data_IF_844109319069
#
_entry.id   IF_844109319069
#
_cell.length_a   1.000
_cell.length_b   1.000
_cell.length_c   1.000
_cell.angle_alpha   90.00
_cell.angle_beta   90.00
_cell.angle_gamma   90.00
#
_symmetry.space_group_name_H-M   'P 1'
#
loop_
_entity.id
_entity.type
_entity.pdbx_description
1 polymer ?
#
# COMPACT_ATOMS: atom_id res chain seq x y z
N UNK A 1 1.41 -9.08 14.19
CA UNK A 1 1.65 -10.26 14.65
C UNK A 1 1.17 -11.72 14.78
N UNK A 2 0.19 -11.61 15.57
CA UNK A 2 -1.15 -12.87 15.30
C UNK A 2 -1.56 -12.93 14.31
N UNK A 3 -2.04 -12.18 13.45
CA UNK A 3 -1.92 -11.55 12.27
C UNK A 3 -1.11 -12.61 11.04
N UNK A 4 0.34 -12.37 11.12
CA UNK A 4 0.71 -12.50 9.88
C UNK A 4 1.14 -14.42 10.41
N UNK A 5 1.42 -14.79 11.97
CA UNK A 5 1.31 -16.28 12.53
C UNK A 5 0.27 -17.07 12.32
N UNK A 6 -1.07 -16.46 12.29
CA UNK A 6 -2.27 -17.15 11.50
C UNK A 6 -2.34 -17.27 9.88
N UNK A 7 -1.75 -16.25 9.33
CA UNK A 7 -1.58 -16.90 7.69
C UNK A 7 -0.45 -17.52 7.49
N UNK A 8 0.89 -17.33 7.69
CA UNK A 8 1.69 -18.54 8.30
C UNK A 8 1.31 -19.95 8.49
N UNK A 9 0.52 -20.36 9.44
CA UNK A 9 0.26 -21.10 10.17
C UNK A 9 -0.93 -21.86 9.00
N UNK A 10 -1.80 -21.18 8.23
CA UNK A 10 -2.65 -21.56 7.03
C UNK A 10 -2.11 -21.81 6.07
N UNK A 11 -1.21 -21.07 5.41
CA UNK A 11 -0.40 -21.55 4.19
C UNK A 11 0.39 -22.53 4.19
N UNK A 12 1.17 -22.65 5.54
CA UNK A 12 1.65 -24.02 5.44
C UNK A 12 0.98 -25.18 5.47
N UNK A 13 -0.19 -25.63 6.12
CA UNK A 13 -1.24 -26.72 6.11
C UNK A 13 -1.74 -26.14 4.86
N UNK A 14 -1.64 -25.49 3.64
CA UNK A 14 -2.01 -25.75 2.49
C UNK A 14 -1.56 -26.22 1.93
N UNK A 15 -0.28 -26.37 2.11
CA UNK A 15 1.02 -27.06 1.00
C UNK A 15 0.79 -29.04 1.09
N UNK A 16 -0.03 -29.20 1.98
CA UNK A 16 -0.29 -30.36 2.54
C UNK A 16 -1.99 -30.89 1.57
N UNK A 17 -2.48 -29.88 1.35
CA UNK A 17 -3.73 -30.47 0.17
C UNK A 17 -3.45 -29.98 -0.90
N UNK A 18 -4.37 -30.94 -2.09
CA UNK A 18 -4.40 -30.81 -3.26
C UNK A 18 -5.76 -29.68 -3.49
N UNK A 19 -6.25 -29.30 -2.67
CA UNK A 19 -7.19 -28.44 -2.87
C UNK A 19 -7.20 -26.93 -3.12
N UNK A 20 -7.37 -26.89 -4.32
CA UNK A 20 -7.55 -25.24 -5.16
C UNK A 20 -8.56 -24.14 -3.77
N UNK A 21 -7.31 -23.36 -2.85
CA UNK A 21 -7.87 -22.31 -1.97
C UNK A 21 -8.45 -21.03 -2.31
N UNK A 22 -9.46 -20.55 -2.23
CA UNK A 22 -10.23 -18.77 -2.89
C UNK A 22 -9.21 -17.93 -1.57
N UNK A 23 -8.51 -17.45 -2.26
CA UNK A 23 -7.97 -16.29 -1.41
C UNK A 23 -8.29 -14.96 -2.38
N UNK A 24 -9.14 -13.85 -1.40
CA UNK A 24 -9.42 -12.41 -1.42
C UNK A 24 -8.25 -11.30 -1.01
N UNK A 25 -7.82 -11.19 -1.76
CA UNK A 25 -7.03 -9.50 -1.50
C UNK A 25 -7.96 -8.51 -1.82
N UNK A 26 -8.31 -7.76 -0.36
CA UNK A 26 -9.27 -6.32 -0.77
C UNK A 26 -7.98 -5.03 -1.05
N UNK A 27 -8.08 -4.71 -1.41
CA UNK A 27 -6.76 -3.48 -2.28
C UNK A 27 -5.70 -3.59 -3.49
N UNK A 28 -6.61 -2.86 -4.13
CA UNK A 28 -5.82 -3.18 -5.60
C UNK A 28 -4.55 -2.33 -5.83
N UNK A 29 -4.11 -1.73 -4.43
CA UNK A 29 -2.69 -0.67 -4.43
C UNK A 29 -1.58 -1.23 -4.30
N UNK A 30 -0.17 -0.85 -4.46
CA UNK A 30 1.37 -1.74 -4.54
C UNK A 30 1.05 -2.72 -3.41
N UNK A 31 0.95 -2.31 -2.23
CA UNK A 31 0.70 -3.89 -1.25
C UNK A 31 -0.27 -4.85 -1.73
N UNK A 32 -1.60 -4.92 -2.20
CA UNK A 32 -2.10 -6.18 -2.69
C UNK A 32 -1.35 -6.42 -3.94
N UNK A 33 -0.82 -5.84 -4.67
CA UNK A 33 -0.52 -6.10 -5.92
C UNK A 33 0.52 -6.92 -5.87
N UNK A 34 1.66 -6.72 -4.57
CA UNK A 34 2.90 -7.10 -4.71
C UNK A 34 2.43 -8.83 -3.41
N UNK A 35 1.72 -8.47 -2.83
CA UNK A 35 0.78 -9.29 -2.16
C UNK A 35 0.37 -10.76 -3.24
N UNK A 36 -0.41 -10.50 -4.50
CA UNK A 36 -0.95 -11.21 -4.92
C UNK A 36 0.32 -12.14 -5.82
N UNK A 37 1.04 -10.90 -6.31
CA UNK A 37 2.52 -11.47 -7.41
C UNK A 37 3.33 -12.84 -6.07
N UNK A 38 3.44 -12.96 -5.52
CA UNK A 38 4.79 -13.17 -4.69
C UNK A 38 3.44 -14.66 -3.97
N UNK A 39 2.34 -14.03 -3.61
CA UNK A 39 2.08 -15.60 -2.99
C UNK A 39 1.37 -16.96 -4.44
N UNK A 40 1.01 -16.29 -5.36
CA UNK A 40 1.26 -16.72 -6.71
C UNK A 40 2.27 -17.40 -7.08
N UNK A 41 3.91 -16.51 -7.00
CA UNK A 41 4.99 -17.23 -7.12
C UNK A 41 5.28 -17.93 -5.73
N UNK A 42 4.85 -18.33 -5.17
CA UNK A 42 5.73 -19.34 -3.82
C UNK A 42 4.71 -20.58 -3.90
N UNK A 43 3.29 -20.27 -4.27
CA UNK A 43 2.22 -21.64 -3.79
C UNK A 43 1.61 -21.89 -5.14
N UNK A 44 2.01 -21.35 -6.32
CA UNK A 44 1.92 -21.86 -7.63
C UNK A 44 0.01 -21.97 -7.82
N UNK A 45 -0.43 -23.45 -7.90
CA UNK A 45 -1.95 -23.21 -8.45
C UNK A 45 -2.64 -23.83 -7.29
N UNK A 46 -2.26 -23.21 -5.82
CA UNK A 46 -2.80 -23.76 -4.27
C UNK A 46 -3.66 -23.14 -4.07
N UNK A 47 -3.52 -21.60 -4.52
CA UNK A 47 -4.57 -20.61 -5.00
C UNK A 47 -5.43 -20.18 -5.95
N UNK A 48 -6.50 -20.02 -5.45
CA UNK A 48 -7.21 -18.96 -6.84
C UNK A 48 -7.08 -17.70 -5.80
N UNK A 49 -6.36 -16.92 -6.67
CA UNK A 49 -6.49 -15.68 -6.10
C UNK A 49 -7.36 -14.39 -6.81
N UNK A 50 -8.15 -13.25 -6.10
CA UNK A 50 -8.98 -12.80 -6.54
C UNK A 50 -8.07 -11.39 -6.11
N UNK A 51 -7.86 -10.27 -6.48
CA UNK A 51 -8.19 -9.17 -5.99
C UNK A 51 -9.18 -7.91 -6.45
N UNK A 52 -9.41 -7.26 -5.15
CA UNK A 52 -10.59 -6.54 -5.14
C UNK A 52 -10.58 -4.94 -5.05
N UNK A 53 -10.87 -4.12 -6.36
CA UNK A 53 -10.45 -2.76 -6.37
C UNK A 53 -11.75 -2.25 -6.39
N UNK A 54 -11.82 -0.51 -6.01
CA UNK A 54 -12.79 -0.37 -5.80
C UNK A 54 -12.66 0.63 -7.11
N UNK A 55 -11.42 1.34 -7.28
CA UNK A 55 -11.67 1.87 -8.39
C UNK A 55 -11.85 1.25 -9.68
N UNK A 56 -11.86 1.93 -11.07
CA UNK A 56 -11.99 1.51 -11.60
C UNK A 56 -10.24 0.93 -12.87
N UNK A 57 -9.42 0.76 -11.71
CA UNK A 57 -8.16 0.42 -12.38
C UNK A 57 -7.34 0.40 -11.22
N UNK A 58 -6.16 -0.36 -11.29
CA UNK A 58 -5.47 -1.12 -9.91
C UNK A 58 -4.36 0.01 -9.87
N UNK A 59 -3.52 0.07 -9.04
CA UNK A 59 -2.86 1.46 -8.68
C UNK A 59 -2.99 2.71 -9.38
N UNK A 60 -4.08 3.23 -8.87
CA UNK A 60 -4.56 4.92 -9.68
C UNK A 60 -4.20 5.40 -9.41
N UNK A 61 -3.10 5.60 -8.57
CA UNK A 61 -2.41 6.43 -7.59
C UNK A 61 -1.04 6.77 -8.61
N UNK A 62 -0.57 5.33 -8.95
CA UNK A 62 0.41 5.11 -9.28
C UNK A 62 1.07 5.47 -10.86
N UNK A 63 2.48 5.59 -11.35
CA UNK A 63 2.95 6.22 -13.04
C UNK A 63 2.09 5.23 -13.38
N UNK A 64 1.94 5.49 -14.81
CA UNK A 64 1.02 4.71 -15.50
C UNK A 64 1.87 2.99 -16.06
N UNK A 65 3.32 3.49 -16.38
CA UNK A 65 4.13 2.26 -16.84
C UNK A 65 4.56 1.19 -15.55
N UNK A 66 3.93 2.06 -14.35
CA UNK A 66 3.80 1.12 -13.11
C UNK A 66 2.86 -0.07 -13.55
N UNK A 67 1.76 0.47 -13.38
CA UNK A 67 0.24 0.19 -13.51
C UNK A 67 -0.07 -1.16 -14.87
N UNK A 68 0.98 -0.88 -15.93
CA UNK A 68 0.83 -1.62 -16.68
C UNK A 68 1.89 -2.31 -16.98
N UNK A 69 2.83 -2.75 -16.09
CA UNK A 69 3.90 -3.64 -15.84
C UNK A 69 2.92 -4.63 -14.68
N UNK A 70 2.26 -3.90 -13.58
CA UNK A 70 1.42 -5.03 -12.77
C UNK A 70 0.22 -5.41 -13.05
N UNK A 71 -0.20 -4.90 -14.40
CA UNK A 71 -1.67 -5.75 -14.95
C UNK A 71 -1.13 -6.46 -15.58
N UNK A 72 0.20 -7.01 -16.46
CA UNK A 72 0.60 -8.21 -16.96
C UNK A 72 1.30 -8.74 -16.38
N UNK A 73 2.03 -8.81 -15.33
CA UNK A 73 2.55 -8.97 -13.97
C UNK A 73 0.94 -10.59 -13.44
N UNK A 74 -0.18 -9.62 -13.07
CA UNK A 74 -1.01 -10.37 -12.74
C UNK A 74 -1.83 -11.21 -13.95
N UNK A 75 -1.77 -10.81 -15.05
CA UNK A 75 -1.68 -11.59 -16.65
C UNK A 75 -1.15 -12.59 -16.28
N UNK A 76 0.16 -12.67 -16.52
CA UNK A 76 0.90 -13.73 -16.55
C UNK A 76 0.77 -15.23 -15.49
N UNK A 77 0.43 -14.39 -14.33
CA UNK A 77 0.10 -15.53 -13.11
C UNK A 77 -1.31 -15.76 -13.19
N UNK A 78 -2.53 -15.50 -13.91
CA UNK A 78 -3.82 -15.62 -14.00
C UNK A 78 -4.22 -15.24 -12.54
N UNK A 79 -4.15 -13.68 -11.55
CA UNK A 79 -4.66 -13.65 -10.57
C UNK A 79 -6.26 -13.10 -11.49
N UNK A 80 -6.77 -13.28 -10.71
CA UNK A 80 -8.68 -12.40 -11.24
C UNK A 80 -8.18 -10.79 -10.24
N UNK A 81 -8.94 -10.11 -11.78
CA UNK A 81 -8.93 -8.63 -10.88
C UNK A 81 -10.28 -8.10 -10.66
N UNK A 82 -10.99 -7.82 -10.01
CA UNK A 82 -12.35 -7.44 -9.55
C UNK A 82 -12.15 -5.99 -9.45
N UNK A 83 -12.05 -5.07 -10.55
CA UNK A 83 -12.63 -3.93 -10.22
C UNK A 83 -13.91 -3.25 -10.10
N UNK A 84 -14.13 -1.79 -9.88
CA UNK A 84 -15.17 -0.79 -9.55
C UNK A 84 -16.19 -2.13 -8.44
N UNK A 85 -14.95 -2.97 -7.55
CA UNK A 85 -15.67 -3.72 -6.54
C UNK A 85 -15.49 -3.40 -4.86
N UNK A 86 -16.39 -3.44 -3.98
CA UNK A 86 -16.09 -3.35 -2.95
C UNK A 86 -16.79 -4.19 -2.09
N UNK A 87 -15.95 -4.51 -1.02
CA UNK A 87 -16.70 -5.69 0.38
C UNK A 87 -17.58 -5.16 0.99
N UNK A 88 -18.62 -5.76 1.40
CA UNK A 88 -19.48 -5.39 1.85
C UNK A 88 -19.92 -6.08 3.76
N UNK A 89 -19.39 -7.25 3.20
CA UNK A 89 -19.62 -8.54 4.51
C UNK A 89 -18.21 -9.46 3.66
N UNK A 90 -17.63 -10.13 5.34
CA UNK A 90 -17.20 -11.11 5.31
C UNK A 90 -17.36 -11.65 6.88
N UNK A 91 -17.87 -12.99 5.88
CA UNK A 91 -18.52 -14.10 6.95
C UNK A 91 -17.38 -15.26 7.70
N UNK A 92 -17.45 -16.48 8.07
CA UNK A 92 -16.77 -17.39 8.06
C UNK A 92 -16.03 -18.35 7.13
N UNK A 93 -17.35 -18.03 5.87
CA UNK A 93 -16.99 -19.14 4.60
C UNK A 93 -17.24 -17.94 3.42
N UNK A 94 -17.89 -16.83 3.71
CA UNK A 94 -18.37 -16.00 2.85
C UNK A 94 -17.65 -14.91 2.31
N UNK A 95 -17.09 -13.80 1.28
CA UNK A 95 -17.29 -12.72 1.31
C UNK A 95 -18.41 -11.90 0.15
N UNK A 96 -19.20 -10.99 0.58
CA UNK A 96 -20.05 -10.26 -0.08
C UNK A 96 -19.31 -9.26 -0.83
N UNK A 97 -19.51 -9.15 -2.20
CA UNK A 97 -19.21 -8.08 -3.08
C UNK A 97 -20.01 -7.46 -3.65
N UNK A 98 -19.53 -6.17 -3.63
CA UNK A 98 -20.73 -5.20 -4.66
C UNK A 98 -19.95 -4.51 -5.82
N UNK A 99 -20.74 -4.68 -6.72
CA UNK A 99 -20.35 -3.93 -8.29
C UNK A 99 -21.41 -3.44 -8.89
N UNK A 100 -21.54 -2.57 -10.23
CA UNK A 100 -22.47 -2.47 -10.94
C UNK A 100 -23.36 -3.43 -11.12
N UNK A 101 -23.01 -4.81 -11.11
CA UNK A 101 -24.15 -5.48 -11.46
C UNK A 101 -24.73 -5.65 -10.06
N UNK A 102 -24.57 -5.25 -9.31
CA UNK A 102 -25.19 -5.60 -7.26
C UNK A 102 -24.47 -6.47 -6.61
N UNK A 103 -24.88 -7.02 -6.12
CA UNK A 103 -24.15 -7.78 -4.98
C UNK A 103 -24.06 -8.99 -5.27
N UNK A 104 -22.65 -9.89 -4.81
CA UNK A 104 -22.61 -11.40 -5.28
C UNK A 104 -22.12 -11.62 -3.95
N UNK A 105 -22.49 -12.94 -3.58
CA UNK A 105 -21.95 -13.80 -2.39
C UNK A 105 -21.03 -14.56 -2.77
N UNK A 106 -19.48 -15.31 -2.41
CA UNK A 106 -18.63 -15.69 -3.20
C UNK A 106 -18.03 -16.70 -1.92
N UNK A 107 -17.73 -18.32 -2.00
CA UNK A 107 -17.02 -19.04 -1.47
C UNK A 107 -15.63 -18.35 -1.10
N UNK A 108 -15.47 -18.48 0.11
CA UNK A 108 -13.95 -17.94 0.31
C UNK A 108 -12.79 -19.11 1.36
N UNK A 109 -11.95 -19.30 1.31
CA UNK A 109 -10.76 -19.47 2.38
C UNK A 109 -10.14 -18.12 3.82
N UNK A 110 -9.90 -17.67 2.46
CA UNK A 110 -9.07 -16.14 2.96
C UNK A 110 -8.96 -15.28 2.60
N UNK A 111 -9.30 -14.16 3.54
CA UNK A 111 -9.28 -12.55 3.06
C UNK A 111 -8.15 -11.92 3.29
N UNK A 112 -7.47 -11.45 2.74
CA UNK A 112 -6.46 -10.60 3.44
C UNK A 112 -6.71 -8.74 3.11
N UNK A 113 -6.85 -8.19 3.86
CA UNK A 113 -7.22 -6.75 3.97
C UNK A 113 -5.63 -5.85 3.70
N UNK A 114 -5.67 -4.89 2.36
CA UNK A 114 -4.51 -4.31 2.50
C UNK A 114 -5.03 -2.93 1.86
N UNK A 115 -6.92 -2.83 1.90
CA UNK A 115 -7.06 -1.49 1.61
C UNK A 115 -7.08 0.00 2.47
N UNK A 116 -6.63 0.93 2.67
CA UNK A 116 -6.83 1.73 3.47
C UNK A 116 -5.51 1.93 4.63
N UNK A 117 -5.36 2.97 4.72
CA UNK A 117 -4.48 3.41 6.03
C UNK A 117 -5.01 4.24 7.11
N UNK A 118 -4.78 3.95 8.23
CA UNK A 118 -5.70 5.02 9.04
C UNK A 118 -4.43 4.83 10.06
N UNK A 119 -4.11 6.15 10.74
CA UNK A 119 -3.12 6.82 11.30
C UNK A 119 -3.82 6.51 12.94
N UNK A 120 -2.71 5.91 13.65
CA UNK A 120 -2.89 5.48 14.97
C UNK A 120 -2.77 6.57 15.63
N UNK A 121 -3.91 7.63 15.94
CA UNK A 121 -3.55 8.28 17.42
C UNK A 121 -4.37 7.96 18.49
N UNK A 122 -4.84 6.76 18.93
CA UNK A 122 -5.11 6.73 20.12
C UNK A 122 -4.68 6.74 21.28
N UNK A 123 -3.12 6.99 21.28
CA UNK A 123 -2.28 7.38 22.50
C UNK A 123 -2.25 9.17 22.49
N UNK A 124 -2.78 10.05 22.03
CA UNK A 124 -3.07 11.32 21.76
C UNK A 124 -4.23 11.88 22.37
N UNK A 125 -4.34 12.64 22.98
CA UNK A 125 -5.41 13.85 23.83
C UNK A 125 -5.56 14.66 22.65
N UNK A 126 -6.17 14.12 21.43
CA UNK A 126 -6.28 14.98 19.99
C UNK A 126 -7.77 15.55 20.26
N UNK A 127 -8.30 15.92 21.10
CA UNK A 127 -9.61 17.11 21.21
C UNK A 127 -9.43 18.44 20.65
N UNK A 128 -7.65 18.80 21.14
CA UNK A 128 -7.79 20.20 20.58
C UNK A 128 -7.03 20.61 19.48
N UNK A 129 -6.67 19.04 18.67
CA UNK A 129 -5.30 19.26 17.35
C UNK A 129 -6.67 19.04 16.46
N UNK A 130 -6.35 19.92 15.33
CA UNK A 130 -6.85 20.34 14.31
C UNK A 130 -6.59 19.00 13.45
N UNK A 131 -7.70 17.91 12.92
CA UNK A 131 -7.36 17.00 12.05
C UNK A 131 -8.22 16.89 11.14
N UNK A 132 -7.23 16.69 9.33
CA UNK A 132 -7.87 16.49 7.97
C UNK A 132 -7.77 15.10 8.00
N UNK A 133 -8.84 14.73 6.65
CA UNK A 133 -8.75 13.45 6.34
C UNK A 133 -8.26 12.31 7.94
N UNK A 134 -8.64 12.54 8.82
CA UNK A 134 -8.31 11.66 9.70
C UNK A 134 -7.01 11.54 10.89
N UNK A 135 -5.98 12.98 9.89
CA UNK A 135 -4.50 13.00 10.43
C UNK A 135 -4.52 14.23 10.83
N UNK A 136 -3.30 14.49 11.53
CA UNK A 136 -2.70 16.00 12.35
C UNK A 136 -2.21 16.73 11.13
N UNK A 137 -3.37 18.14 11.77
CA UNK A 137 -2.98 19.18 9.95
C UNK A 137 -1.82 19.85 10.50
N UNK A 138 -0.61 20.22 9.75
CA UNK A 138 0.46 20.68 10.20
C UNK A 138 0.72 22.11 9.13
N UNK A 139 1.28 22.94 9.42
CA UNK A 139 1.70 23.93 8.40
C UNK A 139 2.87 23.58 7.73
N UNK A 140 3.35 24.38 6.98
CA UNK A 140 4.90 23.70 6.16
C UNK A 140 5.64 23.58 6.89
N UNK A 141 6.20 23.97 7.97
CA UNK A 141 7.32 23.52 9.15
C UNK A 141 6.92 22.45 9.82
N UNK A 142 5.95 21.17 9.80
CA UNK A 142 5.47 20.40 10.23
C UNK A 142 4.59 20.70 11.76
N UNK A 143 4.71 21.90 11.96
CA UNK A 143 4.20 22.40 13.35
C UNK A 143 2.49 22.15 13.45
N UNK A 144 1.94 22.13 15.11
CA UNK A 144 0.69 21.34 14.87
C UNK A 144 0.29 22.86 15.40
N UNK A 145 -0.70 23.13 14.77
CA UNK A 145 -1.52 24.35 14.90
C UNK A 145 -1.72 25.09 16.62
N UNK A 146 -1.71 26.04 16.98
CA UNK A 146 -1.30 26.36 18.41
C UNK A 146 -0.53 25.58 19.21
N UNK A 147 0.61 24.92 18.35
CA UNK A 147 1.51 23.92 19.64
C UNK A 147 2.99 24.38 18.99
N UNK A 148 3.68 25.21 19.29
CA UNK A 148 4.44 26.42 18.59
C UNK A 148 5.98 24.84 18.62
N UNK A 149 5.80 24.50 19.69
CA UNK A 149 6.56 23.20 19.82
C UNK A 149 6.42 21.78 19.70
N UNK A 150 5.74 21.27 18.91
CA UNK A 150 4.84 20.02 18.32
C UNK A 150 5.06 20.10 16.79
N UNK A 151 5.31 18.66 16.68
CA UNK A 151 5.42 18.86 15.03
C UNK A 151 5.07 17.42 15.04
N UNK A 152 4.06 17.36 13.93
CA UNK A 152 3.97 16.01 13.34
C UNK A 152 4.29 15.97 11.95
N UNK A 153 4.90 14.53 11.50
CA UNK A 153 5.56 14.27 9.96
C UNK A 153 5.08 12.69 9.59
N UNK A 154 5.28 12.31 8.49
CA UNK A 154 5.02 10.64 8.28
C UNK A 154 3.40 10.65 7.61
N UNK A 155 2.93 9.27 8.07
CA UNK A 155 1.67 9.03 7.50
C UNK A 155 0.76 9.58 8.56
N UNK A 156 1.38 10.13 9.85
CA UNK A 156 0.17 10.62 11.02
C UNK A 156 -0.09 12.14 10.43
N UNK A 157 0.19 12.68 9.64
CA UNK A 157 0.30 14.41 9.31
C UNK A 157 -0.72 14.18 8.06
N UNK A 158 -0.95 15.64 8.16
CA UNK A 158 -1.08 16.45 6.41
C UNK A 158 -0.35 17.34 6.79
N UNK A 159 0.03 18.02 5.61
CA UNK A 159 0.29 19.36 5.34
C UNK A 159 -0.54 20.24 4.70
N UNK A 160 -0.55 21.33 5.50
CA UNK A 160 -1.79 22.44 5.10
C UNK A 160 -1.10 22.87 3.43
N UNK A 161 -2.34 22.98 2.41
CA UNK A 161 -1.56 23.03 0.80
C UNK A 161 -1.20 22.03 0.35
N UNK A 162 -0.83 20.93 1.14
CA UNK A 162 -0.14 19.63 0.45
C UNK A 162 -0.46 18.61 0.73
N UNK A 163 -2.37 18.57 0.76
CA UNK A 163 -3.21 17.46 1.05
C UNK A 163 -2.80 16.16 0.17
N UNK A 164 -2.17 16.38 -1.36
CA UNK A 164 -2.48 15.15 -2.18
C UNK A 164 -0.93 14.34 -2.45
N UNK A 165 -0.11 15.00 -1.10
CA UNK A 165 0.84 14.33 -0.87
C UNK A 165 1.30 12.64 -0.43
N UNK A 166 1.33 11.59 -1.43
CA UNK A 166 1.18 10.20 -0.83
C UNK A 166 1.75 10.02 -0.13
N UNK A 167 1.13 8.79 0.91
CA UNK A 167 1.73 8.64 2.23
C UNK A 167 2.43 7.35 2.02
N UNK A 168 3.43 7.69 1.76
CA UNK A 168 5.14 6.96 1.17
C UNK A 168 6.21 7.00 2.07
N UNK A 169 6.78 6.04 2.24
CA UNK A 169 8.22 6.13 2.73
C UNK A 169 9.30 7.23 2.47
N UNK A 170 9.05 7.50 1.25
CA UNK A 170 9.73 8.43 0.68
C UNK A 170 9.33 10.35 0.91
N UNK A 171 8.21 10.18 0.95
CA UNK A 171 7.53 11.64 1.38
C UNK A 171 8.22 11.87 3.26
N UNK A 172 8.18 10.59 4.15
CA UNK A 172 7.93 10.50 5.28
C UNK A 172 9.88 10.80 6.03
N UNK A 173 11.01 9.98 4.94
CA UNK A 173 12.07 10.02 5.02
C UNK A 173 12.35 11.98 4.47
N UNK A 174 11.99 12.61 3.92
CA UNK A 174 12.00 13.47 3.03
C UNK A 174 11.31 14.93 4.62
N UNK A 175 10.31 14.29 4.84
CA UNK A 175 10.06 14.92 5.97
C UNK A 175 10.65 15.22 7.25
N UNK A 176 11.29 13.95 7.60
CA UNK A 176 12.43 13.54 8.30
C UNK A 176 13.28 14.60 8.37
N UNK A 177 14.21 14.82 7.36
CA UNK A 177 15.10 15.02 7.02
C UNK A 177 14.92 16.60 7.37
N UNK A 178 14.03 17.30 6.54
CA UNK A 178 13.89 18.67 6.42
C UNK A 178 13.34 19.25 7.59
N UNK A 179 12.69 18.51 8.66
CA UNK A 179 12.31 18.84 10.24
C UNK A 179 13.83 18.86 10.93
N UNK A 180 14.36 17.85 10.96
CA UNK A 180 15.78 17.94 11.60
C UNK A 180 16.37 19.64 11.38
N UNK A 181 16.60 19.47 10.08
CA UNK A 181 17.40 20.70 9.46
C UNK A 181 16.32 22.47 10.57
N UNK A 182 15.33 21.74 9.87
CA UNK A 182 14.46 23.05 10.51
C UNK A 182 14.56 23.50 11.75
N UNK A 183 14.61 22.43 12.60
CA UNK A 183 15.25 22.30 14.53
C UNK A 183 16.51 22.88 14.82
N UNK A 184 17.51 22.75 13.86
CA UNK A 184 18.67 23.57 13.95
C UNK A 184 18.78 24.64 13.95
N UNK A 185 18.00 24.57 12.66
CA UNK A 185 17.69 27.21 12.62
C UNK A 185 16.85 27.35 13.79
N UNK A 186 16.05 26.59 14.28
CA UNK A 186 15.43 27.37 15.23
C UNK A 186 15.73 27.14 16.72
N UNK A 187 17.09 26.26 17.02
CA UNK A 187 17.50 26.46 17.90
C UNK A 187 18.80 27.56 17.74
N UNK A 188 19.02 27.97 16.98
CA UNK A 188 19.99 29.34 16.22
C UNK A 188 19.40 30.45 16.22
N UNK A 189 17.77 30.25 16.47
CA UNK A 189 17.01 31.88 16.26
C UNK A 189 16.41 32.21 15.03
N UNK A 190 17.05 31.03 14.54
CA UNK A 190 16.25 31.55 12.65
C UNK A 190 15.11 30.85 12.40
N UNK A 191 14.56 31.45 11.46
CA UNK A 191 13.35 31.07 10.55
C UNK A 191 13.40 29.70 9.68
N UNK A 192 12.14 28.59 10.62
CA UNK A 192 12.81 27.21 9.55
C UNK A 192 12.10 27.67 7.93
N UNK A 193 12.48 26.64 7.18
CA UNK A 193 12.27 26.73 6.12
C UNK A 193 11.13 26.47 5.48
N UNK A 194 10.18 26.80 4.11
CA UNK A 194 9.29 25.66 4.02
C UNK A 194 9.21 24.21 3.52
N UNK A 195 8.81 23.08 3.74
CA UNK A 195 8.91 21.68 3.22
C UNK A 195 8.39 21.95 1.25
N UNK A 196 9.76 21.27 0.98
CA UNK A 196 9.48 21.10 -0.70
C UNK A 196 9.39 19.38 -0.89
N UNK A 197 8.22 18.44 -1.63
CA UNK A 197 8.54 17.35 -1.99
C UNK A 197 8.99 17.00 -2.90
N UNK A 198 10.41 16.20 -3.44
CA UNK A 198 10.67 16.05 -4.68
C UNK A 198 10.68 14.14 -4.97
N UNK A 199 9.96 13.97 -6.12
CA UNK A 199 9.40 13.32 -6.69
C UNK A 199 10.50 12.21 -6.91
N UNK A 200 11.38 11.35 -6.25
CA UNK A 200 12.20 10.46 -6.61
C UNK A 200 11.94 9.69 -7.32
N UNK A 201 10.61 9.12 -7.96
CA UNK A 201 9.67 8.24 -8.90
C UNK A 201 9.43 7.22 -7.75
N UNK A 202 9.10 6.06 -8.27
CA UNK A 202 8.43 4.56 -7.31
C UNK A 202 8.84 3.52 -8.17
N UNK A 203 8.92 2.34 -7.02
CA UNK A 203 8.77 1.15 -7.51
C UNK A 203 8.24 0.31 -6.75
N UNK A 204 7.90 -0.59 -7.69
CA UNK A 204 6.56 -1.47 -7.49
C UNK A 204 7.01 -3.24 -7.46
N UNK A 205 7.44 -3.71 -6.57
CA UNK A 205 7.77 -5.37 -6.86
C UNK A 205 6.33 -6.03 -7.53
N UNK A 206 6.40 -6.80 -8.43
CA UNK A 206 5.37 -7.73 -9.10
C UNK A 206 5.50 -9.35 -8.52
N UNK A 207 6.42 -9.61 -8.02
CA UNK A 207 6.42 -10.95 -7.65
C UNK A 207 8.04 -10.97 -7.09
N UNK A 208 8.69 -12.21 -7.18
CA UNK A 208 9.87 -13.06 -6.99
C UNK A 208 10.88 -12.75 -8.18
N UNK A 209 11.64 -11.55 -7.85
CA UNK A 209 12.77 -11.26 -9.02
C UNK A 209 12.27 -10.45 -9.94
N UNK A 210 11.24 -9.61 -9.68
CA UNK A 210 10.67 -8.93 -10.99
C UNK A 210 10.29 -7.56 -10.26
N UNK A 211 10.33 -6.18 -10.73
CA UNK A 211 9.82 -5.00 -9.96
C UNK A 211 9.87 -4.18 -10.86
N UNK A 212 8.75 -2.88 -10.93
CA UNK A 212 8.68 -1.86 -12.03
C UNK A 212 9.05 -1.20 -11.51
N UNK A 213 10.00 0.12 -11.41
CA UNK A 213 10.73 1.30 -11.28
C UNK A 213 10.40 2.74 -12.48
N UNK A 214 9.70 3.56 -11.77
CA UNK A 214 9.60 4.55 -12.80
C UNK A 214 9.75 5.77 -12.08
N UNK A 215 10.76 6.99 -12.31
CA UNK A 215 10.98 7.88 -11.95
C UNK A 215 12.45 8.54 -12.72
N UNK A 216 12.49 10.13 -12.24
CA UNK A 216 13.70 10.80 -13.25
C UNK A 216 14.12 10.14 -14.10
N UNK A 217 13.19 10.46 -15.51
CA UNK A 217 13.00 10.11 -16.69
C UNK A 217 13.23 8.65 -17.13
N UNK A 218 13.42 7.51 -16.22
CA UNK A 218 13.70 6.33 -16.19
C UNK A 218 12.66 5.19 -16.33
N UNK A 219 12.31 4.57 -16.82
CA UNK A 219 11.27 3.27 -16.08
C UNK A 219 12.15 2.22 -16.79
N UNK A 220 12.08 1.16 -16.04
CA UNK A 220 12.87 -0.05 -16.33
C UNK A 220 11.59 -0.80 -15.43
N UNK A 221 11.62 -2.33 -16.18
CA UNK A 221 11.21 -3.48 -15.62
C UNK A 221 12.24 -4.53 -15.17
N UNK A 222 12.94 -4.75 -14.01
CA UNK A 222 13.64 -5.26 -13.38
C UNK A 222 13.43 -6.29 -13.27
N UNK A 223 13.94 -7.55 -14.02
CA UNK A 223 13.65 -9.17 -13.85
C UNK A 223 14.83 -10.21 -13.49
N UNK A 224 15.24 -10.61 -12.31
CA UNK A 224 16.00 -11.35 -11.65
C UNK A 224 15.92 -12.73 -12.85
N UNK A 225 17.18 -13.22 -13.53
CA UNK A 225 17.12 -14.53 -13.94
C UNK A 225 16.85 -15.76 -13.12
N UNK A 226 15.09 -16.12 -12.76
CA UNK A 226 14.76 -17.50 -12.43
C UNK A 226 16.36 -18.40 -11.97
N UNK A 227 15.98 -18.83 -10.90
CA UNK A 227 17.07 -20.03 -10.31
C UNK A 227 17.53 -21.53 -11.61
N UNK A 228 15.97 -21.05 -12.07
CA UNK A 228 16.02 -22.60 -13.11
C UNK A 228 16.45 -22.33 -14.48
N UNK A 229 16.59 -21.05 -14.59
CA UNK A 229 17.31 -20.38 -15.88
C UNK A 229 18.68 -20.63 -16.25
N UNK A 230 19.19 -20.84 -14.95
CA UNK A 230 20.99 -21.26 -14.77
C UNK A 230 21.44 -22.32 -14.95
N UNK A 231 20.55 -23.44 -14.69
CA UNK A 231 21.04 -24.99 -15.33
C UNK A 231 20.21 -25.32 -16.37
N UNK A 232 20.84 -24.81 -17.58
CA UNK A 232 20.72 -25.27 -18.88
C UNK A 232 21.71 -26.18 -19.60
#
# INVERSE_FOLDING_TARGET
>A
VHDLNKLNSFLKKSQDTALHKKLFIVGGGPSGIELACKIKDIFTDQFEINVIEKSNEILNKNKIFNREQAEKALEKRKINVLLNSTVKEVSETKISISSEVGITSLDKDIVIWTAGVKPNLSYLETDQITKKFGRILVNNNFQIENHKNCFAIGDISVIEGMEDLPITAQVAMQEGNHLANNLELLIQGKDPLPFEFQDNGEMISLGIGEASISGLGVCLLYTSPSPRDSYG
#
